data_IF_678729707592
#
_entry.id   IF_678729707592
#
_cell.length_a   1.000
_cell.length_b   1.000
_cell.length_c   1.000
_cell.angle_alpha   90.00
_cell.angle_beta   90.00
_cell.angle_gamma   90.00
#
_symmetry.space_group_name_H-M   'P 1'
#
loop_
_entity.id
_entity.type
_entity.pdbx_description
1 polymer ?
#
# COMPACT_ATOMS: atom_id res chain seq x y z
N UNK A 1 -61.64 -36.02 75.11
CA UNK A 1 -60.85 -36.46 74.88
C UNK A 1 -60.86 -35.81 73.20
N UNK A 2 -60.90 -34.76 72.44
CA UNK A 2 -61.84 -34.09 70.98
C UNK A 2 -61.04 -32.60 71.17
N UNK A 3 -60.12 -33.32 69.44
CA UNK A 3 -60.09 -31.65 68.83
C UNK A 3 -58.32 -30.96 69.32
N UNK A 4 -57.28 -31.40 69.09
CA UNK A 4 -56.00 -31.21 68.83
C UNK A 4 -55.12 -31.49 67.73
N UNK A 5 -56.00 -32.35 66.87
CA UNK A 5 -54.93 -33.15 65.79
C UNK A 5 -55.61 -32.35 64.48
N UNK A 6 -56.42 -31.14 64.23
CA UNK A 6 -56.70 -30.55 62.83
C UNK A 6 -56.20 -29.26 62.36
N UNK A 7 -55.68 -28.56 63.32
CA UNK A 7 -54.81 -27.43 63.26
C UNK A 7 -53.20 -27.26 63.16
N UNK A 8 -52.78 -28.62 62.69
CA UNK A 8 -51.34 -28.59 62.28
C UNK A 8 -51.36 -29.34 61.04
N UNK A 9 -52.22 -29.48 60.12
CA UNK A 9 -51.98 -30.15 58.98
C UNK A 9 -52.61 -29.00 57.84
N UNK A 10 -53.44 -28.11 58.40
CA UNK A 10 -53.40 -26.18 57.68
C UNK A 10 -51.95 -25.77 57.34
N UNK A 11 -51.34 -25.28 58.62
CA UNK A 11 -49.98 -24.75 58.49
C UNK A 11 -49.39 -24.99 57.56
N UNK A 12 -48.51 -26.09 57.86
CA UNK A 12 -47.69 -26.74 57.43
C UNK A 12 -48.29 -26.87 55.59
N UNK A 13 -49.69 -27.04 55.13
CA UNK A 13 -49.83 -26.81 53.82
C UNK A 13 -49.66 -25.10 53.48
N UNK A 14 -50.02 -24.12 54.32
CA UNK A 14 -49.92 -22.95 53.86
C UNK A 14 -48.86 -22.64 53.82
N UNK A 15 -47.44 -23.09 54.56
CA UNK A 15 -46.09 -22.90 54.25
C UNK A 15 -45.51 -23.50 53.46
N UNK A 16 -45.87 -24.16 52.77
CA UNK A 16 -45.71 -25.02 51.55
C UNK A 16 -45.81 -24.47 50.57
N UNK A 17 -46.91 -23.82 50.22
CA UNK A 17 -48.01 -23.07 49.24
C UNK A 17 -47.20 -21.40 49.14
N UNK A 18 -46.48 -20.98 50.54
CA UNK A 18 -46.18 -19.91 50.61
C UNK A 18 -44.50 -20.19 49.95
N UNK A 19 -43.71 -20.94 50.30
CA UNK A 19 -42.67 -21.22 49.82
C UNK A 19 -42.57 -21.94 48.45
N UNK A 20 -43.62 -22.36 47.89
CA UNK A 20 -43.28 -22.65 46.68
C UNK A 20 -43.98 -21.14 45.96
N UNK A 21 -44.58 -20.31 46.38
CA UNK A 21 -45.24 -19.06 45.96
C UNK A 21 -43.52 -18.36 45.56
N UNK A 22 -43.01 -17.93 46.31
CA UNK A 22 -41.81 -17.29 46.69
C UNK A 22 -40.58 -17.65 45.64
N UNK A 23 -40.58 -19.62 45.42
CA UNK A 23 -39.59 -19.75 44.33
C UNK A 23 -39.85 -19.21 43.27
N UNK A 24 -41.34 -19.21 42.48
CA UNK A 24 -42.01 -19.05 41.54
C UNK A 24 -41.62 -17.67 40.92
N UNK A 25 -41.70 -17.14 42.19
CA UNK A 25 -41.65 -15.33 41.77
C UNK A 25 -40.11 -15.41 41.62
N UNK A 26 -39.41 -15.52 42.45
CA UNK A 26 -37.80 -15.71 42.40
C UNK A 26 -37.63 -16.28 41.00
N UNK A 27 -37.99 -17.26 40.34
CA UNK A 27 -37.93 -18.11 38.77
C UNK A 27 -38.11 -16.60 37.96
N UNK A 28 -39.61 -16.22 37.93
CA UNK A 28 -40.20 -15.00 37.10
C UNK A 28 -39.09 -13.84 37.14
N UNK A 29 -38.92 -13.71 38.17
CA UNK A 29 -37.69 -12.31 38.32
C UNK A 29 -36.38 -12.87 37.64
N UNK A 30 -36.10 -13.72 37.82
CA UNK A 30 -34.31 -14.17 37.00
C UNK A 30 -34.73 -14.02 35.65
N UNK A 31 -36.06 -15.13 34.97
CA UNK A 31 -36.68 -14.57 33.85
C UNK A 31 -36.80 -13.57 33.02
N UNK A 32 -36.92 -12.83 33.33
CA UNK A 32 -37.41 -11.02 33.26
C UNK A 32 -35.64 -10.23 33.01
N UNK A 33 -35.12 -10.44 34.46
CA UNK A 33 -34.01 -10.09 34.45
C UNK A 33 -32.96 -10.69 33.45
N UNK A 34 -33.14 -11.64 32.55
CA UNK A 34 -31.95 -12.33 31.67
C UNK A 34 -32.66 -11.81 30.08
N UNK A 35 -34.10 -11.63 30.08
CA UNK A 35 -34.47 -11.23 28.83
C UNK A 35 -34.31 -9.60 28.32
N UNK A 36 -34.51 -9.11 30.00
CA UNK A 36 -33.97 -7.83 29.64
C UNK A 36 -32.12 -7.43 29.84
N UNK A 37 -31.33 -8.62 29.70
CA UNK A 37 -29.92 -8.31 29.82
C UNK A 37 -29.61 -9.06 28.60
N UNK A 38 -30.49 -9.75 28.11
CA UNK A 38 -29.65 -10.09 26.94
C UNK A 38 -30.55 -9.54 25.45
N UNK A 39 -31.17 -8.53 25.46
CA UNK A 39 -31.10 -7.39 24.75
C UNK A 39 -29.85 -7.31 23.66
N UNK A 40 -29.88 -8.20 22.35
CA UNK A 40 -28.73 -7.77 21.84
C UNK A 40 -28.93 -6.15 21.11
N UNK A 41 -27.59 -5.86 21.63
CA UNK A 41 -27.50 -4.55 20.84
C UNK A 41 -27.15 -5.04 19.36
N UNK A 42 -28.46 -4.89 18.41
CA UNK A 42 -28.19 -4.73 17.10
C UNK A 42 -28.10 -2.91 16.77
N UNK A 43 -26.12 -3.02 16.43
CA UNK A 43 -25.42 -1.87 16.38
C UNK A 43 -25.47 -1.92 14.52
N UNK A 44 -26.67 -1.52 13.70
CA UNK A 44 -27.22 -1.75 12.40
C UNK A 44 -26.06 0.15 12.31
N UNK A 45 -25.16 0.47 12.69
CA UNK A 45 -24.32 0.99 11.64
C UNK A 45 -24.35 0.81 10.52
N UNK A 46 -25.00 1.22 9.39
CA UNK A 46 -24.23 1.88 8.25
C UNK A 46 -22.93 2.55 7.81
N UNK A 47 -21.99 2.26 8.30
CA UNK A 47 -20.46 3.43 8.25
C UNK A 47 -20.70 3.53 6.59
N UNK A 48 -21.20 4.29 6.01
CA UNK A 48 -20.85 5.03 4.86
C UNK A 48 -19.61 5.15 4.76
N UNK A 49 -18.33 4.34 3.89
CA UNK A 49 -17.02 4.83 4.01
C UNK A 49 -17.22 5.62 2.66
N UNK A 50 -16.98 6.40 2.67
CA UNK A 50 -17.12 7.49 1.49
C UNK A 50 -15.16 7.51 1.15
N UNK A 51 -14.88 6.71 0.28
CA UNK A 51 -13.48 7.08 0.10
C UNK A 51 -13.19 7.62 -1.26
N UNK A 52 -12.61 9.12 -1.66
CA UNK A 52 -12.42 10.15 -2.46
C UNK A 52 -11.06 9.64 -3.27
N UNK A 53 -11.76 9.59 -4.46
CA UNK A 53 -10.19 8.89 -5.26
C UNK A 53 -9.75 10.16 -6.53
N UNK A 54 -8.96 10.91 -6.10
CA UNK A 54 -8.55 12.08 -6.76
C UNK A 54 -7.00 11.86 -7.32
N UNK A 55 -6.80 11.71 -7.96
CA UNK A 55 -5.13 11.98 -8.61
C UNK A 55 -5.23 13.16 -9.80
N UNK A 56 -4.36 13.84 -9.56
CA UNK A 56 -4.37 15.04 -10.72
C UNK A 56 -2.56 15.31 -10.69
N UNK A 57 -2.43 16.12 -11.88
CA UNK A 57 -1.23 16.92 -12.54
C UNK A 57 -1.58 18.50 -11.75
N UNK A 58 -0.88 18.64 -11.75
CA UNK A 58 -0.90 19.91 -10.32
C UNK A 58 -0.19 21.40 -11.21
N UNK A 59 0.94 20.85 -11.90
CA UNK A 59 1.51 21.66 -12.33
C UNK A 59 2.21 20.82 -13.17
N UNK A 60 3.17 21.73 -14.67
CA UNK A 60 3.71 21.32 -15.31
C UNK A 60 4.78 22.67 -15.70
N UNK A 61 6.25 22.73 -15.51
CA UNK A 61 6.77 24.06 -15.45
C UNK A 61 8.08 23.77 -16.22
N UNK A 62 8.01 24.91 -17.37
CA UNK A 62 9.27 24.79 -17.98
C UNK A 62 10.69 24.76 -17.53
N UNK A 63 11.88 23.90 -17.01
CA UNK A 63 12.86 23.16 -16.11
C UNK A 63 13.65 24.43 -17.03
N UNK A 64 14.29 23.72 -18.81
CA UNK A 64 15.27 24.03 -19.45
C UNK A 64 15.04 24.10 -20.95
N UNK A 65 15.72 24.81 -21.36
CA UNK A 65 14.83 25.12 -22.99
C UNK A 65 16.42 25.15 -23.69
N UNK A 66 16.05 24.56 -24.32
CA UNK A 66 17.41 24.59 -25.41
C UNK A 66 17.20 24.54 -26.69
N UNK A 67 17.16 25.58 -27.73
CA UNK A 67 16.76 26.05 -28.74
C UNK A 67 15.37 25.62 -29.21
N UNK A 68 14.34 25.39 -28.34
CA UNK A 68 13.57 24.88 -28.42
C UNK A 68 12.00 26.20 -27.77
N UNK A 69 11.06 26.15 -28.18
CA UNK A 69 9.80 26.73 -28.12
C UNK A 69 8.84 25.87 -27.57
N UNK A 70 7.90 26.27 -26.52
CA UNK A 70 6.67 25.56 -25.89
C UNK A 70 5.70 26.14 -27.15
N UNK A 71 4.93 25.99 -27.74
CA UNK A 71 3.38 26.25 -28.53
C UNK A 71 2.38 26.11 -27.88
N UNK A 72 2.53 24.71 -26.96
CA UNK A 72 1.23 24.19 -26.11
C UNK A 72 1.49 23.63 -24.87
N UNK A 73 1.21 23.85 -23.92
CA UNK A 73 1.30 23.33 -23.13
C UNK A 73 -0.04 23.48 -21.89
N UNK A 74 -0.72 21.88 -21.97
CA UNK A 74 -2.06 22.32 -21.29
C UNK A 74 -2.32 21.04 -20.49
N UNK A 75 -2.37 21.01 -19.12
CA UNK A 75 -3.02 19.17 -18.48
C UNK A 75 -4.60 19.35 -19.09
N UNK A 76 -5.19 18.27 -19.75
CA UNK A 76 -6.09 18.00 -20.10
C UNK A 76 -6.45 16.62 -19.38
N UNK A 77 -7.93 16.65 -18.64
CA UNK A 77 -8.45 15.88 -17.77
C UNK A 77 -7.67 15.78 -16.13
N UNK A 78 -6.95 14.58 -15.95
CA UNK A 78 -6.36 14.70 -14.46
C UNK A 78 -5.09 14.59 -14.46
N UNK A 79 -5.24 13.50 -15.32
CA UNK A 79 -3.37 12.63 -15.30
C UNK A 79 -2.83 12.76 -16.80
N UNK A 80 -3.50 13.77 -17.59
CA UNK A 80 -3.30 13.84 -19.18
C UNK A 80 -2.48 15.52 -18.95
N UNK A 81 -1.27 15.06 -19.69
CA UNK A 81 -0.32 16.70 -20.48
C UNK A 81 -0.09 16.40 -21.77
N UNK A 82 -0.63 17.56 -22.31
CA UNK A 82 -0.50 17.71 -24.00
C UNK A 82 0.77 18.83 -24.19
N UNK A 83 1.74 18.69 -24.87
CA UNK A 83 3.09 19.51 -25.22
C UNK A 83 2.65 19.42 -26.65
N UNK A 84 2.86 20.82 -27.18
CA UNK A 84 3.90 21.22 -28.45
C UNK A 84 4.73 21.73 -28.51
N UNK A 85 5.99 21.22 -28.93
CA UNK A 85 7.40 22.02 -28.76
C UNK A 85 7.78 22.11 -30.43
N UNK A 86 8.48 23.19 -30.48
CA UNK A 86 8.96 23.41 -31.57
C UNK A 86 10.40 23.37 -31.33
N UNK A 87 11.57 22.76 -32.30
CA UNK A 87 12.80 22.49 -31.83
C UNK A 87 13.63 22.82 -32.84
N UNK A 88 14.55 24.12 -32.92
CA UNK A 88 15.06 25.02 -33.81
C UNK A 88 16.06 24.00 -34.75
N UNK A 89 16.69 22.94 -33.87
CA UNK A 89 18.38 22.57 -34.71
C UNK A 89 18.33 21.33 -33.85
N UNK A 90 19.01 20.27 -34.34
CA UNK A 90 19.98 19.04 -34.19
C UNK A 90 20.21 19.14 -32.76
N UNK A 91 19.90 18.04 -31.44
CA UNK A 91 20.54 18.25 -30.25
C UNK A 91 19.46 19.32 -29.53
N UNK A 92 19.00 20.18 -30.48
CA UNK A 92 17.68 21.19 -29.45
C UNK A 92 16.81 19.78 -28.39
N UNK A 93 16.59 20.79 -27.28
CA UNK A 93 15.80 20.50 -26.51
C UNK A 93 14.82 21.02 -25.45
N UNK A 94 13.56 20.27 -24.85
CA UNK A 94 12.23 20.86 -23.67
C UNK A 94 12.34 20.09 -22.58
N UNK A 95 12.43 20.82 -21.31
CA UNK A 95 12.36 19.71 -20.15
C UNK A 95 11.61 20.70 -19.46
N UNK A 96 10.44 19.90 -19.16
CA UNK A 96 9.28 20.02 -18.03
C UNK A 96 9.50 19.24 -16.83
N UNK A 97 9.26 20.26 -15.69
CA UNK A 97 9.05 19.16 -14.15
C UNK A 97 7.38 19.31 -14.14
N UNK A 98 6.68 17.89 -13.75
CA UNK A 98 5.29 17.76 -13.35
C UNK A 98 5.13 17.80 -12.18
N UNK A 99 3.99 17.83 -11.74
CA UNK A 99 3.91 17.49 -10.25
C UNK A 99 2.39 16.90 -10.54
N UNK A 100 2.38 15.48 -10.16
CA UNK A 100 1.59 14.80 -9.61
C UNK A 100 1.07 14.58 -8.35
N UNK A 101 -0.15 15.02 -8.11
CA UNK A 101 -0.34 15.10 -6.36
C UNK A 101 -1.61 13.85 -6.34
N UNK A 102 -1.79 13.02 -5.37
CA UNK A 102 -2.94 12.42 -4.95
C UNK A 102 -3.66 13.08 -3.45
N UNK A 103 -4.50 13.86 -4.27
CA UNK A 103 -5.46 14.49 -3.04
C UNK A 103 -6.45 13.82 -2.96
N UNK A 104 -7.03 12.30 -2.41
CA UNK A 104 -7.74 11.20 -2.34
C UNK A 104 -7.33 11.30 -1.09
N UNK A 105 -8.21 10.07 -0.72
CA UNK A 105 -8.36 9.12 0.64
C UNK A 105 -7.56 7.92 0.46
N UNK A 106 -6.91 7.56 -0.88
CA UNK A 106 -6.51 5.83 -1.04
C UNK A 106 -5.30 6.20 -1.58
N UNK A 107 -4.46 5.25 -1.33
CA UNK A 107 -3.07 5.14 -2.01
C UNK A 107 -3.37 4.53 -3.31
N UNK A 108 -2.47 4.86 -4.39
CA UNK A 108 -2.07 4.49 -5.47
C UNK A 108 -1.03 4.27 -6.27
N UNK A 109 -1.00 2.87 -7.06
CA UNK A 109 -0.04 2.34 -7.67
C UNK A 109 -0.32 2.99 -9.21
N UNK A 110 1.04 3.71 -9.65
CA UNK A 110 0.88 3.76 -11.35
C UNK A 110 0.97 2.56 -11.98
N UNK A 111 -0.25 2.22 -12.93
CA UNK A 111 0.30 0.90 -13.94
C UNK A 111 0.34 1.37 -15.05
N UNK A 112 0.27 2.57 -15.32
CA UNK A 112 0.59 2.73 -16.69
C UNK A 112 0.95 3.97 -17.34
N UNK A 113 2.26 4.51 -18.31
CA UNK A 113 2.74 5.00 -18.94
C UNK A 113 2.46 5.38 -20.17
N UNK A 114 1.52 6.19 -20.78
CA UNK A 114 0.98 6.10 -22.61
C UNK A 114 1.56 7.53 -23.31
N UNK A 115 1.25 7.01 -24.20
CA UNK A 115 1.80 8.12 -25.31
C UNK A 115 3.41 8.55 -25.54
N UNK A 116 4.65 7.95 -24.43
CA UNK A 116 5.72 8.10 -24.93
C UNK A 116 6.40 7.07 -26.01
N UNK A 117 5.77 6.33 -25.82
CA UNK A 117 6.13 4.96 -27.19
C UNK A 117 5.25 5.36 -28.51
N UNK A 118 4.41 5.74 -28.33
CA UNK A 118 3.23 6.44 -29.77
C UNK A 118 4.44 7.89 -29.97
N UNK A 119 4.62 8.44 -29.28
CA UNK A 119 5.37 9.76 -29.66
C UNK A 119 6.69 9.48 -30.31
N UNK A 120 7.57 8.36 -29.65
CA UNK A 120 8.85 8.31 -30.21
C UNK A 120 8.51 7.27 -31.56
N UNK A 121 7.56 6.70 -31.61
CA UNK A 121 7.68 5.76 -33.11
C UNK A 121 6.86 6.46 -34.29
N UNK A 122 6.20 7.78 -33.62
CA UNK A 122 5.38 9.01 -35.02
C UNK A 122 6.14 10.23 -35.42
N UNK A 123 6.15 10.02 -36.65
CA UNK A 123 6.83 11.47 -36.96
C UNK A 123 6.44 12.62 -36.36
N UNK A 124 7.79 13.71 -36.49
CA UNK A 124 9.07 13.21 -36.66
C UNK A 124 9.58 12.10 -35.95
N UNK A 125 10.38 11.66 -36.82
CA UNK A 125 10.77 10.49 -35.75
C UNK A 125 12.65 10.84 -35.16
N UNK A 126 13.21 11.80 -35.65
CA UNK A 126 14.11 12.28 -34.82
C UNK A 126 13.95 13.38 -33.64
N UNK A 127 12.60 13.39 -33.04
CA UNK A 127 12.38 14.20 -31.73
C UNK A 127 11.70 12.69 -31.27
N UNK A 128 12.25 12.97 -29.87
CA UNK A 128 12.25 11.72 -28.53
C UNK A 128 11.34 12.27 -27.75
N UNK A 129 10.67 11.54 -26.74
CA UNK A 129 10.71 11.50 -25.50
C UNK A 129 11.27 10.76 -24.69
N UNK A 130 11.47 11.42 -23.39
CA UNK A 130 11.82 10.60 -22.58
C UNK A 130 10.96 11.30 -21.00
N UNK A 131 11.19 10.54 -19.83
CA UNK A 131 10.46 10.56 -18.90
C UNK A 131 12.02 10.26 -17.78
N UNK A 132 12.02 10.68 -16.38
CA UNK A 132 13.06 10.43 -15.44
C UNK A 132 11.83 10.73 -14.46
N UNK A 133 12.17 10.54 -13.18
CA UNK A 133 11.65 10.41 -11.84
C UNK A 133 10.37 9.58 -11.38
N UNK A 134 10.19 8.65 -12.88
CA UNK A 134 8.87 8.25 -12.90
C UNK A 134 8.99 7.16 -13.86
N UNK A 135 8.22 5.88 -13.06
CA UNK A 135 8.24 4.97 -13.54
C UNK A 135 6.91 3.82 -13.05
N UNK A 136 6.21 2.91 -13.61
CA UNK A 136 5.34 1.80 -13.49
C UNK A 136 5.42 1.01 -12.34
N UNK A 137 4.63 1.13 -11.45
CA UNK A 137 5.07 0.36 -9.98
C UNK A 137 5.39 1.63 -8.99
N UNK A 138 5.17 2.89 -9.32
CA UNK A 138 5.70 3.90 -8.56
C UNK A 138 4.47 4.05 -7.65
N UNK A 139 4.88 4.09 -6.16
CA UNK A 139 3.38 4.34 -5.82
C UNK A 139 3.26 6.21 -5.36
N UNK A 140 2.33 5.87 -4.59
CA UNK A 140 1.74 7.82 -4.85
C UNK A 140 0.85 7.56 -3.22
N UNK A 141 0.99 7.55 -2.42
CA UNK A 141 0.39 7.97 -0.80
C UNK A 141 -0.53 8.93 -1.09
N UNK A 142 -1.80 8.74 0.01
CA UNK A 142 -2.60 9.88 0.11
C UNK A 142 -2.11 10.67 0.80
N UNK A 143 -2.13 12.26 -0.11
CA UNK A 143 -1.80 13.74 0.23
C UNK A 143 -0.71 13.86 -0.49
N UNK A 144 0.68 12.87 -1.17
CA UNK A 144 1.56 12.94 -1.47
C UNK A 144 1.57 13.67 -2.65
N UNK A 145 2.50 14.43 -3.39
CA UNK A 145 3.33 15.28 -4.46
C UNK A 145 4.53 14.19 -4.62
N UNK A 146 4.36 14.05 -6.15
CA UNK A 146 5.51 13.39 -6.60
C UNK A 146 6.21 14.45 -8.00
N UNK A 147 7.28 15.22 -8.28
CA UNK A 147 7.51 15.59 -8.95
C UNK A 147 9.05 14.21 -10.35
N UNK A 148 8.37 14.77 -11.45
CA UNK A 148 9.23 13.56 -12.27
C UNK A 148 8.75 14.57 -13.71
N UNK A 149 10.36 14.83 -14.68
CA UNK A 149 10.40 15.53 -15.52
C UNK A 149 9.85 14.96 -16.84
N UNK A 150 9.48 15.54 -17.91
CA UNK A 150 8.92 15.29 -19.52
C UNK A 150 10.54 16.11 -20.01
N UNK A 151 11.33 15.28 -21.07
CA UNK A 151 12.13 15.92 -21.91
C UNK A 151 11.82 15.89 -23.46
N UNK A 152 11.43 16.32 -24.03
CA UNK A 152 11.30 16.23 -25.47
C UNK A 152 13.25 16.95 -26.20
N UNK A 153 13.33 15.73 -27.43
CA UNK A 153 14.44 16.58 -27.57
C UNK A 153 14.73 16.09 -28.95
N UNK A 154 15.67 16.62 -29.62
CA UNK A 154 16.07 16.36 -31.47
C UNK A 154 16.99 15.19 -31.07
N UNK A 155 17.39 14.18 -31.29
CA UNK A 155 18.49 12.89 -31.37
C UNK A 155 19.29 13.43 -32.75
N UNK A 156 20.47 14.38 -32.52
CA UNK A 156 21.47 14.41 -33.54
C UNK A 156 21.95 13.44 -34.06
N UNK A 157 21.82 12.02 -33.37
CA UNK A 157 22.49 10.94 -34.14
C UNK A 157 21.09 10.56 -35.51
N UNK A 158 20.05 10.97 -35.80
CA UNK A 158 19.18 11.14 -37.06
C UNK A 158 19.37 11.89 -38.07
N UNK A 159 20.47 11.58 -39.05
CA UNK A 159 20.79 12.61 -39.97
C UNK A 159 19.33 13.22 -40.82
N UNK A 160 18.81 14.54 -40.67
CA UNK A 160 17.53 15.55 -41.21
C UNK A 160 18.02 16.28 -42.12
N UNK A 161 17.49 16.70 -42.82
CA UNK A 161 17.64 17.96 -43.33
C UNK A 161 16.91 19.17 -43.51
N UNK A 162 16.07 19.01 -42.09
CA UNK A 162 15.35 19.82 -41.41
C UNK A 162 15.93 21.27 -40.60
N UNK A 163 15.49 21.95 -40.68
CA UNK A 163 16.00 23.06 -39.90
C UNK A 163 15.51 23.48 -38.62
N UNK A 164 14.16 22.82 -38.49
CA UNK A 164 13.17 22.96 -37.21
C UNK A 164 12.03 21.70 -37.69
N UNK A 165 11.79 21.50 -36.16
CA UNK A 165 10.52 20.41 -36.44
C UNK A 165 9.92 20.51 -34.91
N UNK A 166 8.49 20.61 -35.12
CA UNK A 166 7.62 20.48 -34.20
C UNK A 166 6.74 19.45 -33.94
N UNK A 167 6.44 18.68 -32.95
CA UNK A 167 5.62 17.86 -31.88
C UNK A 167 4.91 18.01 -31.23
N UNK A 168 3.33 17.01 -31.54
CA UNK A 168 3.16 17.45 -30.28
C UNK A 168 2.48 15.99 -29.51
N UNK A 169 2.50 15.93 -28.22
CA UNK A 169 2.70 14.93 -27.66
C UNK A 169 1.61 15.01 -26.82
N UNK A 170 0.94 13.71 -25.92
CA UNK A 170 0.25 13.82 -25.34
C UNK A 170 0.78 12.17 -23.97
N UNK A 171 0.80 12.84 -22.71
CA UNK A 171 1.07 11.76 -21.95
C UNK A 171 0.35 11.47 -21.11
N UNK A 172 -0.17 10.24 -21.03
CA UNK A 172 -1.18 9.95 -19.68
C UNK A 172 -0.86 9.16 -18.81
N UNK A 173 -0.59 9.59 -17.36
CA UNK A 173 -0.32 8.24 -16.29
C UNK A 173 -1.99 7.98 -16.04
N UNK A 174 -1.89 6.67 -15.68
CA UNK A 174 -2.67 6.23 -15.02
C UNK A 174 -2.52 4.94 -14.03
N UNK A 175 -3.47 5.52 -13.23
CA UNK A 175 -3.20 4.89 -11.33
C UNK A 175 -4.67 4.12 -11.26
N UNK A 176 -4.45 3.00 -10.41
CA UNK A 176 -4.88 2.05 -9.81
C UNK A 176 -4.93 2.44 -8.05
N UNK A 177 -5.89 1.57 -7.16
CA UNK A 177 -6.08 1.88 -6.03
C UNK A 177 -4.83 0.96 -5.64
N UNK A 178 -3.98 1.19 -4.88
CA UNK A 178 -3.06 -0.08 -4.32
C UNK A 178 -3.75 -0.60 -3.34
N UNK A 179 -4.10 -1.94 -3.42
CA UNK A 179 -4.28 -3.19 -2.36
C UNK A 179 -3.14 -2.99 -1.22
N UNK A 180 -3.99 -3.21 -0.12
CA UNK A 180 -3.57 -3.27 0.88
C UNK A 180 -2.60 -4.45 1.25
N UNK A 181 -2.74 -5.58 0.31
CA UNK A 181 -2.35 -6.63 -0.11
C UNK A 181 -0.94 -6.62 -0.64
N UNK A 182 -0.81 -5.62 -1.44
CA UNK A 182 0.79 -4.98 -2.05
C UNK A 182 2.01 -4.52 -1.06
N UNK A 183 0.65 -3.55 -0.08
CA UNK A 183 1.28 -3.41 0.60
C UNK A 183 1.88 -4.48 2.03
N UNK A 184 3.51 -4.94 2.02
CA UNK A 184 3.89 -5.94 2.38
C UNK A 184 3.36 -5.19 4.07
N UNK A 185 2.46 -5.79 4.72
CA UNK A 185 1.70 -5.28 6.17
C UNK A 185 2.93 -5.18 6.82
N UNK A 186 3.18 -4.59 7.57
CA UNK A 186 4.30 -4.28 8.37
C UNK A 186 3.91 -5.89 8.82
N UNK A 187 5.19 -6.82 8.73
CA UNK A 187 5.17 -7.84 9.04
C UNK A 187 5.40 -8.40 10.30
N UNK A 188 4.03 -8.69 11.02
CA UNK A 188 3.68 -8.95 12.75
C UNK A 188 5.52 -8.76 13.10
N UNK A 189 5.83 -8.11 13.96
CA UNK A 189 7.38 -8.30 13.99
C UNK A 189 7.82 -9.86 13.91
N UNK A 190 8.87 -10.02 12.48
CA UNK A 190 9.23 -11.02 12.69
C UNK A 190 9.91 -11.48 14.07
N UNK A 191 8.85 -12.48 14.64
CA UNK A 191 9.40 -13.44 16.05
C UNK A 191 9.78 -14.21 15.05
N UNK A 192 11.26 -14.30 15.06
CA UNK A 192 11.86 -15.45 15.13
C UNK A 192 11.39 -16.63 16.21
N UNK A 193 10.72 -17.05 15.65
CA UNK A 193 10.32 -18.00 16.79
C UNK A 193 11.09 -19.42 16.34
N UNK A 194 11.80 -19.79 15.72
CA UNK A 194 12.72 -20.72 15.15
C UNK A 194 12.97 -21.12 16.73
N UNK A 195 12.73 -22.54 16.66
CA UNK A 195 13.52 -23.50 17.41
C UNK A 195 15.31 -22.83 16.93
N UNK A 196 16.15 -22.57 18.35
CA UNK A 196 17.76 -23.22 18.03
C UNK A 196 17.48 -24.59 17.68
N UNK A 197 18.32 -24.27 17.27
CA UNK A 197 19.37 -26.06 16.64
C UNK A 197 20.46 -25.93 17.21
N UNK A 198 21.29 -26.92 17.16
CA UNK A 198 22.50 -27.81 17.13
C UNK A 198 23.07 -27.73 16.50
N UNK A 199 22.46 -28.63 15.48
CA UNK A 199 22.91 -29.10 13.63
C UNK A 199 22.24 -29.31 12.89
N UNK A 200 22.39 -28.87 11.65
CA UNK A 200 21.84 -28.81 10.41
C UNK A 200 21.44 -27.59 9.75
N UNK A 201 20.19 -27.62 9.49
CA UNK A 201 19.89 -25.65 8.69
C UNK A 201 19.17 -25.62 9.78
N UNK A 202 18.92 -23.97 10.19
CA UNK A 202 18.39 -23.62 11.18
C UNK A 202 18.85 -22.53 12.08
N UNK A 203 18.50 -21.73 13.14
CA UNK A 203 18.27 -21.02 13.63
C UNK A 203 19.66 -20.97 15.01
N UNK A 204 20.86 -20.33 15.15
CA UNK A 204 21.78 -20.86 16.18
C UNK A 204 21.97 -19.62 16.77
N UNK A 205 22.64 -20.35 18.24
CA UNK A 205 23.00 -19.06 19.43
C UNK A 205 24.65 -18.59 18.22
N UNK A 206 25.33 -17.38 18.08
CA UNK A 206 26.44 -16.80 18.15
C UNK A 206 27.16 -17.35 18.90
N UNK A 207 28.42 -17.94 18.54
CA UNK A 207 29.32 -18.94 19.94
C UNK A 207 30.38 -17.25 20.32
N UNK A 208 30.03 -15.88 19.38
CA UNK A 208 31.34 -14.72 19.87
C UNK A 208 30.18 -13.86 20.00
N UNK A 209 29.13 -13.67 20.29
CA UNK A 209 28.57 -12.36 20.62
C UNK A 209 26.91 -12.75 21.57
N UNK A 210 27.63 -12.96 22.89
CA UNK A 210 26.10 -13.39 23.41
C UNK A 210 24.28 -12.64 23.46
N UNK A 211 23.37 -13.52 22.70
CA UNK A 211 22.40 -12.70 22.91
C UNK A 211 21.97 -12.14 21.36
N UNK A 212 22.99 -12.86 20.22
CA UNK A 212 23.06 -13.08 18.66
C UNK A 212 22.38 -14.41 18.48
N UNK A 213 21.63 -14.13 17.41
CA UNK A 213 21.64 -15.40 16.66
C UNK A 213 22.03 -15.12 15.29
N UNK A 214 22.04 -16.07 14.23
CA UNK A 214 22.44 -16.02 13.25
C UNK A 214 22.36 -17.80 12.65
N UNK A 215 21.24 -17.71 11.15
CA UNK A 215 21.09 -18.33 10.36
C UNK A 215 22.13 -19.44 9.45
N UNK A 216 22.06 -20.39 9.89
CA UNK A 216 23.03 -21.41 9.29
C UNK A 216 22.79 -22.32 8.26
N UNK A 217 23.57 -23.24 7.37
CA UNK A 217 23.33 -24.23 6.55
C UNK A 217 22.72 -24.53 4.90
N UNK A 218 22.36 -24.94 4.30
CA UNK A 218 21.99 -24.95 3.06
C UNK A 218 20.60 -24.50 2.61
N UNK A 219 19.43 -24.31 2.90
CA UNK A 219 18.46 -24.20 3.04
C UNK A 219 17.99 -23.54 4.37
N UNK A 220 18.45 -22.59 5.37
CA UNK A 220 17.78 -22.81 6.33
C UNK A 220 16.33 -21.71 5.78
N UNK A 221 15.08 -21.39 7.06
CA UNK A 221 14.14 -20.63 5.95
C UNK A 221 13.90 -19.62 6.95
N UNK A 222 14.73 -18.95 6.12
CA UNK A 222 15.22 -17.68 6.36
C UNK A 222 14.80 -16.41 5.53
N UNK A 223 14.03 -16.70 4.85
CA UNK A 223 13.24 -15.92 3.73
C UNK A 223 11.98 -14.85 4.61
N UNK A 224 12.35 -13.81 3.63
CA UNK A 224 11.24 -12.27 3.79
C UNK A 224 11.15 -12.02 3.10
N UNK A 225 10.17 -11.63 2.67
CA UNK A 225 9.57 -10.55 1.38
C UNK A 225 9.70 -9.19 1.63
N UNK A 226 10.23 -8.15 0.91
CA UNK A 226 10.44 -6.77 1.66
C UNK A 226 10.68 -6.45 0.68
N UNK A 227 9.91 -4.84 0.43
CA UNK A 227 9.96 -4.41 -0.92
C UNK A 227 9.56 -5.03 -2.36
N UNK A 228 8.77 -6.01 -1.99
CA UNK A 228 8.47 -6.93 -3.09
C UNK A 228 9.89 -7.47 -3.91
N UNK A 229 10.66 -7.72 -2.80
CA UNK A 229 11.92 -8.40 -3.01
C UNK A 229 12.16 -9.48 -2.19
N UNK A 230 12.61 -10.41 -2.46
CA UNK A 230 12.92 -12.05 -1.51
C UNK A 230 14.59 -11.36 -1.22
N UNK A 231 14.25 -11.55 0.26
CA UNK A 231 15.34 -11.58 1.43
C UNK A 231 15.94 -12.43 2.06
N UNK A 232 17.04 -12.54 2.88
CA UNK A 232 17.17 -13.85 3.50
C UNK A 232 17.78 -13.08 4.95
N UNK A 233 17.35 -13.25 6.02
CA UNK A 233 17.94 -12.78 7.34
C UNK A 233 19.15 -13.35 7.31
N UNK A 234 19.93 -13.17 7.81
CA UNK A 234 21.39 -13.40 8.10
C UNK A 234 21.57 -13.97 9.75
N UNK A 235 20.99 -12.78 10.54
CA UNK A 235 21.15 -12.60 12.05
C UNK A 235 20.33 -11.83 12.52
N UNK A 236 20.00 -11.48 13.79
CA UNK A 236 19.13 -11.25 14.68
C UNK A 236 20.08 -10.46 16.04
N UNK A 237 20.65 -9.64 15.59
CA UNK A 237 21.72 -8.56 16.73
C UNK A 237 20.91 -8.51 17.77
N UNK A 238 21.47 -8.13 18.52
CA UNK A 238 21.39 -8.27 19.98
C UNK A 238 20.30 -7.00 20.75
N UNK A 239 20.58 -5.57 19.77
CA UNK A 239 19.37 -4.90 20.38
C UNK A 239 18.18 -5.27 19.59
N UNK A 240 17.79 -6.16 18.75
CA UNK A 240 16.10 -6.72 18.03
C UNK A 240 16.54 -6.53 16.94
N UNK A 241 17.27 -5.78 15.99
CA UNK A 241 17.64 -5.73 15.03
C UNK A 241 17.60 -6.92 13.68
N UNK A 242 17.11 -6.99 12.96
CA UNK A 242 17.75 -8.05 11.67
C UNK A 242 18.89 -7.64 10.81
N UNK A 243 19.87 -8.25 10.92
CA UNK A 243 20.45 -8.43 9.14
C UNK A 243 20.35 -8.84 7.85
N UNK A 244 19.62 -8.31 7.20
CA UNK A 244 18.93 -9.01 5.94
C UNK A 244 20.43 -8.58 4.46
N UNK A 245 19.62 -9.59 4.01
CA UNK A 245 20.85 -10.06 2.26
C UNK A 245 19.51 -9.81 1.50
N UNK A 246 19.99 -9.75 -0.01
CA UNK A 246 19.40 -9.43 -0.85
C UNK A 246 19.73 -10.86 -1.65
N UNK A 247 18.12 -11.74 -1.14
CA UNK A 247 18.45 -13.11 -2.22
C UNK A 247 18.69 -13.10 -3.66
N UNK A 248 18.63 -12.31 -4.76
CA UNK A 248 18.98 -12.22 -5.69
C UNK A 248 20.03 -11.47 -5.83
N UNK A 249 20.84 -11.90 -6.94
CA UNK A 249 22.47 -10.59 -7.08
C UNK A 249 22.02 -9.72 -8.03
N UNK A 250 22.33 -8.71 -7.46
CA UNK A 250 22.09 -7.43 -8.54
C UNK A 250 22.74 -7.72 -9.96
N UNK A 251 21.90 -7.18 -10.63
CA UNK A 251 22.91 -7.06 -12.22
C UNK A 251 24.14 -6.83 -12.25
N UNK A 252 25.57 -6.92 -12.92
CA UNK A 252 26.37 -6.50 -12.72
C UNK A 252 26.34 -5.77 -14.06
N UNK A 253 26.31 -3.82 -13.48
CA UNK A 253 26.43 -3.11 -14.72
C UNK A 253 27.74 -3.49 -15.53
N UNK A 254 27.17 -3.64 -16.75
CA UNK A 254 28.37 -3.72 -17.55
C UNK A 254 28.79 -2.49 -17.78
N UNK A 255 30.09 -2.42 -17.24
CA UNK A 255 30.88 -0.68 -17.16
C UNK A 255 31.25 -0.78 -19.16
#
# INVERSE_FOLDING_TARGET
MRNIFKTRSHKVRAEHFLMGSICVAVFLMIGIGYALLSTQLDITGTAQITSDWKILFTSAEEKEMNNATTNKKEITGLTTLTLDVQLQQPGASATYDVVVENQGDLDAMLTAINGVDEANSQSPLPIKVGLSNIRVGDALLSGEEKTFQVRVYWDASVDFNETEMQKEIEITLTYEQREESEIPSPSPAIDITDEVVSSGDGLYVDQYEPGRYVYRGSEPNNYIQFNNELWRIIAKETDGTYKIIRDEVLPQNAN
#
